data_IF_336912585214
#
_entry.id   IF_336912585214
#
_cell.length_a   1.000
_cell.length_b   1.000
_cell.length_c   1.000
_cell.angle_alpha   90.00
_cell.angle_beta   90.00
_cell.angle_gamma   90.00
#
_symmetry.space_group_name_H-M   'P 1'
#
loop_
_entity.id
_entity.type
_entity.pdbx_description
1 polymer ?
#
# COMPACT_ATOMS: atom_id res chain seq x y z
N UNK A 1 -15.56 -12.68 27.99
CA UNK A 1 -16.45 -13.09 27.80
C UNK A 1 -16.49 -14.77 27.61
N UNK A 2 -16.42 -15.82 28.33
CA UNK A 2 -15.91 -16.96 27.47
C UNK A 2 -16.76 -18.09 26.63
N UNK A 3 -16.86 -17.92 25.23
CA UNK A 3 -18.17 -19.18 24.94
C UNK A 3 -18.01 -20.37 25.20
N UNK A 4 -18.75 -20.99 25.88
CA UNK A 4 -18.62 -22.24 26.13
C UNK A 4 -19.49 -22.96 25.18
N UNK A 5 -19.36 -23.73 23.97
CA UNK A 5 -19.62 -24.11 23.19
C UNK A 5 -19.40 -25.78 23.41
N UNK A 6 -20.31 -26.43 24.09
CA UNK A 6 -20.79 -28.01 24.29
C UNK A 6 -21.75 -28.73 22.68
N UNK A 7 -20.18 -29.70 22.42
CA UNK A 7 -20.55 -30.72 21.31
C UNK A 7 -20.63 -32.31 21.87
N UNK A 8 -21.40 -32.67 21.11
CA UNK A 8 -21.91 -33.77 21.35
C UNK A 8 -21.24 -34.95 20.55
N UNK A 9 -20.37 -35.84 21.13
CA UNK A 9 -19.62 -36.98 20.52
C UNK A 9 -20.34 -38.48 20.89
N UNK A 10 -20.20 -39.32 20.11
CA UNK A 10 -20.45 -40.31 19.73
C UNK A 10 -19.56 -41.33 20.02
N UNK A 11 -19.68 -42.90 20.83
CA UNK A 11 -18.44 -43.94 20.82
C UNK A 11 -17.32 -43.85 20.47
N UNK A 12 -16.78 -43.26 19.66
CA UNK A 12 -14.97 -42.88 19.61
C UNK A 12 -15.11 -41.52 20.51
N UNK A 13 -13.99 -41.12 21.12
CA UNK A 13 -13.77 -39.44 21.78
C UNK A 13 -12.75 -38.99 21.04
N UNK A 14 -13.10 -38.79 19.49
CA UNK A 14 -12.27 -38.37 18.82
C UNK A 14 -13.04 -36.68 18.11
N UNK A 15 -12.16 -35.61 18.80
CA UNK A 15 -13.10 -33.96 18.67
C UNK A 15 -11.68 -33.69 17.64
N UNK A 16 -12.12 -32.85 16.67
CA UNK A 16 -11.24 -31.99 15.94
C UNK A 16 -11.47 -30.67 16.17
N UNK A 17 -10.44 -30.14 16.94
CA UNK A 17 -10.05 -28.56 17.48
C UNK A 17 -9.38 -27.69 15.66
N UNK A 18 -10.18 -26.73 16.08
CA UNK A 18 -9.88 -26.42 14.34
C UNK A 18 -9.38 -24.67 15.09
N UNK A 19 -8.48 -24.23 14.42
CA UNK A 19 -7.76 -22.57 14.43
C UNK A 19 -6.94 -22.69 15.27
N UNK A 20 -6.23 -23.71 15.19
CA UNK A 20 -4.60 -23.40 16.01
C UNK A 20 -3.59 -22.84 14.90
N UNK A 21 -3.06 -21.92 16.14
CA UNK A 21 -2.21 -20.91 15.47
C UNK A 21 -0.40 -21.60 15.66
N UNK A 22 0.11 -21.41 13.87
CA UNK A 22 1.22 -22.15 13.95
C UNK A 22 2.36 -21.59 14.77
N UNK A 23 2.99 -22.39 15.35
CA UNK A 23 4.19 -21.58 16.25
C UNK A 23 3.77 -21.50 17.23
N UNK A 24 2.51 -21.85 18.32
CA UNK A 24 2.41 -21.60 19.04
C UNK A 24 1.61 -23.02 20.09
N UNK A 25 2.76 -23.11 21.15
CA UNK A 25 2.49 -24.20 21.94
C UNK A 25 1.15 -24.44 22.85
N UNK A 26 0.84 -25.22 22.95
CA UNK A 26 -0.91 -25.66 23.21
C UNK A 26 -0.57 -26.50 24.63
N UNK A 27 -1.75 -26.71 25.17
CA UNK A 27 -1.69 -27.58 26.40
C UNK A 27 -2.84 -28.03 26.36
N UNK A 28 -4.20 -29.10 25.94
CA UNK A 28 -5.21 -29.38 25.75
C UNK A 28 -5.49 -30.31 27.64
N UNK A 29 -6.44 -29.41 27.91
CA UNK A 29 -7.14 -29.91 29.16
C UNK A 29 -8.70 -30.45 29.17
N UNK A 30 -9.02 -31.59 29.78
CA UNK A 30 -10.15 -32.93 29.19
C UNK A 30 -10.92 -33.25 30.59
N UNK A 31 -11.94 -32.33 30.82
CA UNK A 31 -12.70 -33.00 32.52
C UNK A 31 -13.91 -33.36 32.09
N UNK A 32 -14.27 -34.94 32.51
CA UNK A 32 -15.48 -34.94 32.34
C UNK A 32 -16.48 -34.36 33.27
N UNK A 33 -17.90 -34.23 32.77
CA UNK A 33 -19.06 -33.66 33.19
C UNK A 33 -20.38 -34.50 33.48
N UNK A 34 -20.32 -35.16 34.72
CA UNK A 34 -21.76 -35.50 35.21
C UNK A 34 -23.26 -34.86 34.77
N UNK A 35 -23.86 -35.73 34.57
CA UNK A 35 -25.49 -35.33 34.53
C UNK A 35 -25.78 -33.87 35.61
N UNK A 36 -25.50 -34.18 36.56
CA UNK A 36 -25.44 -33.13 37.72
C UNK A 36 -24.95 -32.16 37.90
N UNK A 37 -23.75 -31.57 36.51
CA UNK A 37 -22.94 -30.70 36.36
C UNK A 37 -21.52 -30.83 37.53
N UNK A 38 -21.30 -32.14 38.27
CA UNK A 38 -20.46 -32.06 39.25
C UNK A 38 -18.90 -32.71 37.83
N UNK A 39 -17.97 -32.18 38.53
CA UNK A 39 -16.41 -32.12 37.51
C UNK A 39 -16.28 -33.22 38.17
N UNK A 40 -15.50 -33.89 37.02
CA UNK A 40 -14.45 -35.18 37.42
C UNK A 40 -13.12 -34.71 37.11
N UNK A 41 -11.98 -35.18 37.53
CA UNK A 41 -10.38 -35.26 37.37
C UNK A 41 -10.12 -34.70 36.27
N UNK A 42 -9.23 -33.84 35.89
CA UNK A 42 -8.92 -33.29 34.50
C UNK A 42 -7.79 -33.54 34.35
N UNK A 43 -7.57 -34.61 33.48
CA UNK A 43 -6.60 -34.63 32.57
C UNK A 43 -6.26 -33.74 31.55
N UNK A 44 -4.32 -33.54 31.62
CA UNK A 44 -3.65 -32.53 30.90
C UNK A 44 -2.77 -32.94 29.64
N UNK A 45 -2.47 -32.60 28.45
CA UNK A 45 -1.57 -33.30 27.56
C UNK A 45 -0.57 -32.80 28.37
N UNK A 46 0.29 -33.69 27.39
CA UNK A 46 2.20 -32.94 27.18
C UNK A 46 1.60 -31.68 26.31
N UNK A 47 2.79 -30.89 26.42
CA UNK A 47 2.42 -29.57 25.52
C UNK A 47 3.12 -30.41 24.40
N UNK A 48 2.41 -29.57 23.03
CA UNK A 48 2.24 -29.86 21.93
C UNK A 48 2.38 -28.08 21.02
N UNK A 49 3.13 -28.78 19.93
CA UNK A 49 3.32 -26.95 19.32
C UNK A 49 3.56 -27.48 17.72
N UNK A 50 2.32 -26.83 17.14
CA UNK A 50 1.65 -26.19 16.00
C UNK A 50 3.25 -26.43 14.44
N UNK A 51 3.82 -27.46 14.53
CA UNK A 51 4.93 -27.01 13.51
C UNK A 51 4.48 -26.25 12.12
N UNK A 52 5.53 -25.07 12.49
CA UNK A 52 6.21 -23.76 11.32
C UNK A 52 6.19 -24.45 10.17
N UNK A 53 5.60 -25.36 9.84
CA UNK A 53 5.80 -25.51 8.51
C UNK A 53 4.81 -25.01 6.92
N UNK A 54 3.86 -24.71 7.29
CA UNK A 54 3.02 -24.34 6.01
C UNK A 54 3.05 -22.91 5.96
N UNK A 55 2.68 -22.73 4.13
CA UNK A 55 3.08 -21.35 4.07
C UNK A 55 1.97 -20.35 4.43
N UNK A 56 2.13 -19.58 5.03
CA UNK A 56 1.01 -18.58 5.30
C UNK A 56 -0.10 -18.51 4.86
N UNK A 57 -1.49 -19.10 5.13
CA UNK A 57 -2.64 -18.98 4.33
C UNK A 57 -2.58 -17.15 3.64
N UNK A 58 -2.46 -16.69 2.00
CA UNK A 58 -3.14 -15.54 1.96
C UNK A 58 -3.99 -14.96 1.97
N UNK A 59 -3.89 -13.52 2.79
CA UNK A 59 -5.00 -12.96 2.83
C UNK A 59 -6.58 -13.21 2.30
N UNK A 60 -7.95 -13.45 2.75
CA UNK A 60 -8.81 -13.12 1.93
C UNK A 60 -9.69 -11.88 1.70
N UNK A 61 -9.97 -12.30 0.75
CA UNK A 61 -10.95 -10.96 0.21
C UNK A 61 -10.40 -9.58 -0.72
N UNK A 62 -10.63 -8.80 -0.83
CA UNK A 62 -10.02 -7.32 -1.67
C UNK A 62 -9.63 -6.52 -0.95
N UNK A 63 -8.50 -5.80 -0.99
CA UNK A 63 -7.82 -4.71 -0.33
C UNK A 63 -8.80 -3.72 -0.67
N UNK A 64 -9.03 -3.08 0.32
CA UNK A 64 -9.83 -1.90 0.57
C UNK A 64 -8.48 -0.61 0.64
N UNK A 65 -9.08 0.09 -0.19
CA UNK A 65 -8.08 1.65 -0.69
C UNK A 65 -8.79 2.85 -0.26
N UNK A 66 -8.58 3.58 1.04
CA UNK A 66 -8.68 4.74 1.23
C UNK A 66 -7.68 6.04 0.60
N UNK A 67 -8.00 6.62 0.02
CA UNK A 67 -7.36 7.99 0.21
C UNK A 67 -7.23 8.86 1.21
N UNK A 68 -6.32 9.60 1.44
CA UNK A 68 -6.74 10.86 2.64
C UNK A 68 -5.50 11.74 2.83
N UNK A 69 -5.58 13.23 3.37
CA UNK A 69 -4.93 13.93 3.29
C UNK A 69 -5.09 14.55 4.96
N UNK A 70 -3.38 14.82 5.35
CA UNK A 70 -3.49 15.00 6.94
C UNK A 70 -2.35 16.05 6.79
N UNK A 71 -2.24 17.54 7.36
CA UNK A 71 -1.21 18.63 7.26
C UNK A 71 -0.04 18.04 7.62
N UNK A 72 0.19 17.05 8.36
CA UNK A 72 1.23 16.80 9.67
C UNK A 72 1.83 15.32 8.58
N UNK A 73 1.24 14.29 7.97
CA UNK A 73 1.13 12.98 7.26
C UNK A 73 1.16 13.56 5.63
N UNK A 74 1.13 14.86 4.73
CA UNK A 74 0.54 14.55 3.69
C UNK A 74 -0.63 14.19 2.87
N UNK A 75 -0.22 13.42 1.92
CA UNK A 75 -0.93 12.54 1.26
C UNK A 75 -0.77 11.24 1.75
N UNK A 76 -2.16 10.75 2.11
CA UNK A 76 -2.05 9.38 2.61
C UNK A 76 -2.95 8.20 1.97
N UNK A 77 -2.49 6.38 2.13
CA UNK A 77 -3.69 5.74 1.63
C UNK A 77 -3.67 4.80 3.19
N UNK A 78 -5.01 4.75 3.22
CA UNK A 78 -5.99 3.87 4.73
C UNK A 78 -5.93 2.49 3.81
N UNK A 79 -4.94 1.32 4.10
CA UNK A 79 -5.08 0.10 3.54
C UNK A 79 -5.52 -0.74 4.57
N UNK A 80 -7.18 -1.02 4.20
CA UNK A 80 -7.73 -2.62 5.27
C UNK A 80 -8.24 -3.80 4.21
N UNK A 81 -7.71 -5.07 4.94
CA UNK A 81 -8.72 -6.26 4.61
C UNK A 81 -9.12 -6.59 5.60
N UNK A 82 -9.96 -7.85 4.65
CA UNK A 82 -10.77 -8.73 5.97
C UNK A 82 -9.87 -10.21 6.67
N UNK A 83 -10.09 -9.70 7.79
CA UNK A 83 -9.90 -10.64 8.60
C UNK A 83 -10.70 -11.81 9.98
N UNK A 84 -9.71 -13.14 9.62
CA UNK A 84 -11.11 -14.33 10.17
C UNK A 84 -10.03 -14.39 11.40
N UNK A 85 -10.74 -14.77 12.29
CA UNK A 85 -9.59 -15.73 13.64
C UNK A 85 -8.50 -17.30 12.75
N UNK A 86 -9.26 -17.91 12.05
CA UNK A 86 -8.29 -18.54 11.02
C UNK A 86 -7.16 -17.97 10.36
N UNK A 87 -6.75 -16.56 10.34
CA UNK A 87 -5.98 -15.68 9.65
C UNK A 87 -4.75 -15.50 9.90
N UNK A 88 -3.38 -15.53 9.46
CA UNK A 88 -1.91 -15.28 10.37
C UNK A 88 -2.14 -14.18 10.79
N UNK A 89 -0.78 -13.79 12.25
CA UNK A 89 -1.23 -12.47 12.56
C UNK A 89 0.29 -11.55 12.04
N UNK A 90 0.92 -12.03 11.56
CA UNK A 90 2.17 -11.44 10.77
C UNK A 90 1.65 -10.91 8.96
N UNK A 91 2.12 -9.69 8.81
CA UNK A 91 2.02 -9.22 7.32
C UNK A 91 2.91 -8.47 7.20
N UNK A 92 3.25 -9.05 5.75
CA UNK A 92 4.30 -8.10 5.26
C UNK A 92 3.37 -7.04 4.30
N UNK A 93 3.37 -5.81 4.24
CA UNK A 93 2.43 -4.77 3.30
C UNK A 93 3.55 -3.79 2.48
N UNK A 94 3.75 -4.00 1.46
CA UNK A 94 4.84 -2.95 0.55
C UNK A 94 4.05 -2.19 -0.19
N UNK A 95 4.24 -1.04 -0.35
CA UNK A 95 3.50 0.04 -1.12
C UNK A 95 4.78 0.21 -2.21
N UNK A 96 4.51 0.24 -3.32
CA UNK A 96 5.38 0.84 -4.46
C UNK A 96 4.63 2.07 -5.39
N UNK A 97 5.61 2.51 -6.37
CA UNK A 97 5.44 3.35 -7.59
C UNK A 97 6.84 2.99 -8.15
N UNK A 98 6.77 3.55 -9.49
CA UNK A 98 8.05 3.26 -10.43
C UNK A 98 9.31 3.48 -9.82
N UNK A 99 9.38 4.30 -8.52
CA UNK A 99 10.76 4.89 -8.30
C UNK A 99 11.01 4.49 -6.71
N UNK A 100 9.99 4.06 -6.07
CA UNK A 100 9.95 3.94 -4.88
C UNK A 100 9.35 2.77 -4.13
N UNK A 101 9.94 2.12 -3.21
CA UNK A 101 9.21 0.87 -2.29
C UNK A 101 9.70 1.05 -1.42
N UNK A 102 8.41 1.17 -0.70
CA UNK A 102 7.96 0.90 0.95
C UNK A 102 7.85 -0.02 1.63
N UNK A 103 8.78 -0.87 2.13
CA UNK A 103 7.64 -2.26 2.72
C UNK A 103 8.21 -2.07 4.53
N UNK A 104 6.65 -2.01 4.98
CA UNK A 104 6.36 -2.29 6.40
C UNK A 104 5.79 -3.80 7.03
N UNK A 105 6.33 -4.60 7.82
CA UNK A 105 5.83 -5.25 8.89
C UNK A 105 5.30 -5.11 9.60
N UNK A 106 3.85 -5.80 10.23
CA UNK A 106 3.25 -5.71 10.86
C UNK A 106 2.25 -6.92 11.76
N UNK A 107 2.13 -6.87 12.97
CA UNK A 107 1.32 -7.52 13.47
C UNK A 107 0.19 -7.17 14.27
N UNK A 108 -1.27 -8.01 13.59
CA UNK A 108 -2.41 -7.23 13.63
C UNK A 108 -2.57 -8.14 14.70
N UNK A 109 -2.66 -7.25 15.94
CA UNK A 109 -3.10 -7.90 17.48
C UNK A 109 -4.58 -6.91 17.58
N UNK A 110 -4.65 -6.13 16.55
CA UNK A 110 -6.05 -4.90 17.31
C UNK A 110 -6.96 -4.47 15.96
N UNK A 111 -6.25 -4.60 14.72
CA UNK A 111 -6.95 -4.11 13.46
C UNK A 111 -6.08 -4.08 12.39
N UNK A 112 -7.25 -4.95 11.26
CA UNK A 112 -6.76 -5.31 10.01
C UNK A 112 -6.21 -3.89 9.16
N UNK A 113 -5.63 -2.72 9.43
CA UNK A 113 -5.47 -1.44 9.49
C UNK A 113 -4.05 -1.11 8.81
N UNK A 114 -3.71 -0.44 8.04
CA UNK A 114 -2.47 0.27 7.92
C UNK A 114 -2.64 1.78 7.25
N UNK A 115 -2.35 2.39 8.10
CA UNK A 115 -1.89 4.15 7.18
C UNK A 115 -0.65 4.54 7.27
N UNK A 116 -0.22 4.36 5.27
CA UNK A 116 1.02 4.74 4.76
C UNK A 116 0.66 6.54 4.53
N UNK A 117 1.52 7.24 4.81
CA UNK A 117 2.17 8.55 5.06
C UNK A 117 2.66 9.31 3.88
N UNK A 118 2.86 10.16 3.79
CA UNK A 118 3.66 11.05 2.88
C UNK A 118 4.37 10.71 1.17
N UNK A 119 2.79 10.31 0.82
CA UNK A 119 3.22 9.34 -0.88
C UNK A 119 2.71 11.06 -1.81
N UNK A 120 3.35 10.93 -2.92
CA UNK A 120 3.05 12.00 -3.63
C UNK A 120 2.14 12.39 -3.91
N UNK A 121 1.72 12.99 -4.78
CA UNK A 121 0.63 13.98 -5.28
C UNK A 121 0.16 12.94 -6.91
N UNK A 122 -0.75 12.76 -7.07
CA UNK A 122 -0.96 12.19 -8.57
C UNK A 122 -0.01 11.11 -9.00
N UNK A 123 0.23 10.16 -8.23
CA UNK A 123 1.08 9.20 -8.86
C UNK A 123 0.46 7.63 -8.12
N UNK A 124 0.83 7.46 -9.21
CA UNK A 124 0.37 5.56 -9.13
C UNK A 124 1.11 4.80 -8.38
N UNK A 125 0.34 3.98 -7.29
CA UNK A 125 0.80 3.32 -6.50
C UNK A 125 0.12 1.80 -6.92
N UNK A 126 1.31 0.83 -5.99
CA UNK A 126 0.47 -0.59 -5.84
C UNK A 126 0.97 -0.84 -4.40
N UNK A 127 -0.20 -1.75 -4.07
CA UNK A 127 0.27 -2.00 -2.63
C UNK A 127 -0.16 -3.49 -2.19
N UNK A 128 1.14 -4.29 -2.06
CA UNK A 128 0.77 -5.80 -1.59
C UNK A 128 0.25 -6.09 -0.28
N UNK A 129 0.13 -7.29 -0.25
CA UNK A 129 0.05 -7.63 1.65
C UNK A 129 0.04 -9.00 1.32
N UNK A 130 1.52 -9.24 2.19
CA UNK A 130 1.26 -10.50 2.34
C UNK A 130 1.88 -11.20 3.49
N UNK A 131 1.07 -12.29 3.70
CA UNK A 131 0.98 -12.94 4.83
C UNK A 131 2.31 -13.73 5.29
N UNK A 132 2.49 -13.75 6.31
CA UNK A 132 4.23 -14.19 6.54
C UNK A 132 4.38 -15.27 8.02
N UNK A 133 5.34 -16.20 8.20
CA UNK A 133 5.45 -17.02 9.06
C UNK A 133 5.85 -16.22 10.35
N UNK A 134 5.48 -16.52 11.54
CA UNK A 134 6.35 -15.98 12.69
C UNK A 134 7.71 -15.67 12.81
N UNK A 135 8.65 -16.87 12.38
CA UNK A 135 9.81 -16.57 12.22
C UNK A 135 10.28 -16.09 10.89
N UNK A 136 9.26 -15.45 10.34
CA UNK A 136 9.72 -14.88 8.97
C UNK A 136 10.48 -15.63 7.39
N UNK A 137 10.28 -17.10 8.22
CA UNK A 137 10.69 -17.62 6.72
C UNK A 137 10.26 -18.16 5.77
N UNK A 138 8.70 -17.96 5.85
CA UNK A 138 7.65 -18.18 4.87
C UNK A 138 6.93 -17.03 4.24
N UNK A 139 6.01 -16.77 3.48
CA UNK A 139 5.38 -15.70 2.87
C UNK A 139 4.42 -16.43 1.60
N UNK A 140 3.38 -16.14 1.87
CA UNK A 140 2.07 -16.31 0.87
C UNK A 140 2.44 -15.52 0.02
N UNK A 141 1.62 -15.96 -1.29
CA UNK A 141 1.31 -15.09 -1.83
C UNK A 141 0.78 -13.84 -1.70
N UNK A 142 1.40 -12.64 -2.66
CA UNK A 142 0.89 -11.64 -2.40
C UNK A 142 -0.90 -11.30 -3.01
N UNK A 143 -1.40 -10.55 -1.80
CA UNK A 143 -2.76 -9.84 -2.05
C UNK A 143 -2.78 -7.93 -2.67
N UNK A 144 -2.56 -7.91 -3.59
CA UNK A 144 -2.19 -6.64 -4.70
C UNK A 144 -3.69 -5.67 -5.05
N UNK A 145 -3.20 -4.43 -4.82
CA UNK A 145 -4.52 -3.73 -5.21
C UNK A 145 -3.66 -2.54 -5.97
N UNK A 146 -4.08 -1.65 -6.73
CA UNK A 146 -3.53 -0.35 -7.82
C UNK A 146 -4.35 0.65 -7.13
N UNK A 147 -3.76 2.03 -7.04
CA UNK A 147 -4.51 3.09 -6.43
C UNK A 147 -3.92 4.04 -7.07
N UNK A 148 -4.56 5.15 -7.49
CA UNK A 148 -3.85 6.88 -7.72
C UNK A 148 -3.97 7.63 -6.23
N UNK A 149 -3.04 8.26 -5.97
CA UNK A 149 -3.13 9.40 -5.18
C UNK A 149 -3.64 10.04 -5.06
N UNK A 150 -4.17 11.25 -3.84
CA UNK A 150 -4.69 12.82 -4.03
C UNK A 150 -4.39 13.45 -4.84
N UNK A 151 -5.07 13.97 -6.30
CA UNK A 151 -4.26 15.12 -7.10
C UNK A 151 -4.23 16.57 -5.77
N UNK A 152 -3.04 17.37 -6.04
CA UNK A 152 -2.64 18.33 -5.35
C UNK A 152 -4.20 19.37 -5.18
N UNK A 153 -4.63 19.61 -6.56
CA UNK A 153 -5.89 20.56 -6.63
C UNK A 153 -7.06 20.20 -5.91
N UNK A 154 -7.62 18.82 -5.21
CA UNK A 154 -8.34 18.47 -4.75
C UNK A 154 -8.20 18.65 -3.34
N UNK A 155 -7.12 18.72 -2.68
CA UNK A 155 -6.76 19.55 -1.36
C UNK A 155 -6.32 20.61 -1.77
N UNK A 156 -6.17 21.37 -1.61
CA UNK A 156 -5.17 22.69 -1.79
C UNK A 156 -6.12 23.75 -2.58
N UNK A 157 -7.10 23.36 -3.42
CA UNK A 157 -7.92 24.47 -4.61
C UNK A 157 -7.23 24.50 -5.76
N UNK A 158 -8.08 24.58 -7.15
CA UNK A 158 -7.98 25.17 -8.22
C UNK A 158 -6.75 26.16 -7.94
N UNK A 159 -5.36 26.52 -8.55
CA UNK A 159 -5.02 28.02 -8.59
C UNK A 159 -4.09 28.29 -7.19
N UNK A 160 -4.07 26.92 -6.46
CA UNK A 160 -3.42 27.02 -5.10
C UNK A 160 -1.76 27.20 -5.62
N UNK A 161 -0.90 28.03 -4.94
CA UNK A 161 0.63 28.06 -5.35
C UNK A 161 1.00 26.93 -4.55
N UNK A 162 0.32 26.54 -3.71
CA UNK A 162 1.06 25.10 -2.96
C UNK A 162 1.46 23.95 -4.04
N UNK A 163 0.54 23.93 -5.29
CA UNK A 163 0.52 23.07 -6.33
C UNK A 163 1.48 23.26 -7.08
N UNK A 164 1.84 22.43 -7.81
CA UNK A 164 2.27 22.72 -9.38
C UNK A 164 1.73 23.14 -10.09
N UNK A 165 1.92 24.27 -11.05
CA UNK A 165 1.28 24.59 -12.30
C UNK A 165 1.34 23.32 -13.11
N UNK A 166 -0.05 23.15 -13.62
CA UNK A 166 -0.57 22.77 -14.63
C UNK A 166 0.27 22.57 -15.89
N UNK A 167 0.60 22.19 -16.81
CA UNK A 167 1.50 22.11 -17.82
C UNK A 167 0.72 22.94 -19.10
N UNK A 168 1.33 23.16 -19.83
CA UNK A 168 1.49 23.64 -21.74
C UNK A 168 1.09 22.98 -21.90
N UNK A 169 -0.22 22.89 -23.10
CA UNK A 169 -0.38 21.75 -24.07
C UNK A 169 -0.08 22.64 -25.36
N UNK A 170 -0.17 21.81 -26.40
CA UNK A 170 -0.42 22.09 -27.61
C UNK A 170 1.03 22.71 -28.34
N UNK A 171 1.78 22.17 -27.51
CA UNK A 171 3.65 22.73 -27.80
C UNK A 171 3.62 22.42 -29.79
N UNK A 172 4.15 23.67 -30.38
CA UNK A 172 4.18 23.79 -31.86
C UNK A 172 5.78 24.33 -31.74
N UNK A 173 6.67 23.73 -33.16
CA UNK A 173 7.62 24.54 -33.05
C UNK A 173 8.00 24.96 -34.62
N UNK A 174 8.46 25.64 -35.25
CA UNK A 174 8.35 25.80 -36.66
C UNK A 174 10.05 26.30 -36.22
N UNK A 175 11.07 25.77 -37.11
CA UNK A 175 12.35 25.78 -37.84
C UNK A 175 12.24 26.44 -39.03
N UNK A 176 13.23 27.83 -38.80
CA UNK A 176 13.42 28.43 -40.14
C UNK A 176 14.96 28.18 -41.31
N UNK A 177 14.74 28.30 -42.39
CA UNK A 177 16.33 27.91 -42.92
C UNK A 177 17.18 28.99 -42.56
N UNK A 178 16.98 30.26 -41.60
CA UNK A 178 17.59 31.55 -41.46
C UNK A 178 18.36 30.97 -40.07
N UNK A 179 18.39 29.81 -39.48
CA UNK A 179 18.67 29.50 -38.01
C UNK A 179 17.85 30.14 -37.17
N UNK A 180 16.32 30.07 -37.00
CA UNK A 180 15.39 31.03 -35.93
C UNK A 180 14.45 29.86 -35.77
N UNK A 181 14.01 29.61 -34.64
CA UNK A 181 12.69 28.90 -34.68
C UNK A 181 11.31 29.61 -34.14
N UNK A 182 10.24 29.54 -34.24
CA UNK A 182 8.80 30.27 -34.08
C UNK A 182 8.41 28.65 -33.02
N UNK A 183 8.01 29.17 -31.61
CA UNK A 183 7.55 28.24 -30.89
C UNK A 183 6.16 28.88 -30.33
N UNK A 184 5.22 28.18 -30.43
CA UNK A 184 3.59 28.11 -29.50
C UNK A 184 3.53 27.49 -28.60
N UNK A 185 2.26 27.62 -28.13
CA UNK A 185 1.85 26.70 -27.23
C UNK A 185 0.35 27.35 -26.36
N UNK A 186 -0.57 26.00 -25.80
CA UNK A 186 -1.51 26.98 -25.30
C UNK A 186 -0.87 26.70 -23.73
N UNK A 187 -1.24 28.02 -22.75
CA UNK A 187 -0.98 28.48 -21.99
C UNK A 187 -1.86 27.12 -20.78
N UNK A 188 -1.39 27.44 -19.59
CA UNK A 188 -2.02 26.64 -18.74
C UNK A 188 -3.45 27.30 -18.17
N UNK A 189 -4.12 26.40 -17.75
CA UNK A 189 -5.24 27.38 -17.06
C UNK A 189 -5.42 28.10 -16.43
N UNK A 190 -4.17 28.01 -15.46
CA UNK A 190 -4.26 29.25 -14.48
C UNK A 190 -3.25 29.88 -14.67
N UNK A 191 -3.59 30.83 -15.94
CA UNK A 191 -2.32 31.70 -16.63
C UNK A 191 -1.92 33.01 -15.33
N UNK A 192 -2.89 33.90 -14.52
CA UNK A 192 -3.07 34.34 -13.28
C UNK A 192 -1.45 33.84 -12.35
N UNK A 193 -1.68 32.51 -12.01
CA UNK A 193 -0.76 32.15 -11.24
C UNK A 193 0.95 31.99 -11.88
N UNK A 194 1.37 32.00 -12.84
CA UNK A 194 2.27 31.56 -13.59
C UNK A 194 3.22 32.80 -13.71
N UNK A 195 4.39 32.41 -13.06
CA UNK A 195 5.31 33.94 -13.40
C UNK A 195 6.30 33.79 -14.76
N UNK A 196 6.75 32.87 -14.87
CA UNK A 196 7.35 32.50 -16.15
C UNK A 196 7.52 30.93 -16.67
N UNK A 197 7.78 30.92 -17.77
CA UNK A 197 7.57 30.10 -19.01
C UNK A 197 9.41 29.52 -18.75
N UNK A 198 9.88 28.64 -18.74
CA UNK A 198 11.18 27.91 -18.72
C UNK A 198 11.53 27.12 -20.07
N UNK A 199 12.08 27.63 -21.17
CA UNK A 199 12.11 27.30 -22.39
C UNK A 199 13.88 26.70 -21.79
N UNK A 200 14.03 24.96 -22.62
CA UNK A 200 15.04 24.46 -22.88
C UNK A 200 15.69 23.91 -24.09
N UNK A 201 16.57 24.21 -24.64
CA UNK A 201 17.15 24.28 -25.67
C UNK A 201 18.21 23.16 -25.64
N UNK A 202 17.98 21.52 -26.19
CA UNK A 202 19.02 20.80 -26.10
C UNK A 202 19.72 20.26 -27.89
N UNK A 203 20.63 20.32 -27.83
CA UNK A 203 21.17 19.91 -29.59
C UNK A 203 21.15 18.46 -28.73
N UNK A 204 20.41 17.78 -30.04
CA UNK A 204 20.24 16.33 -29.77
C UNK A 204 21.33 15.78 -30.63
N UNK A 205 22.41 16.13 -31.59
CA UNK A 205 23.16 15.33 -32.61
C UNK A 205 24.04 16.20 -32.82
N UNK A 206 25.54 15.79 -33.09
CA UNK A 206 27.03 16.26 -33.25
C UNK A 206 27.61 16.03 -34.43
N UNK A 207 26.71 16.15 -35.65
CA UNK A 207 27.07 16.20 -37.35
C UNK A 207 28.22 17.21 -37.52
N UNK A 208 28.24 18.16 -36.39
CA UNK A 208 29.36 19.17 -37.16
C UNK A 208 30.26 19.08 -36.06
N UNK A 209 30.63 18.10 -34.78
CA UNK A 209 31.70 18.18 -33.70
C UNK A 209 31.81 19.46 -32.98
N UNK A 210 30.75 20.28 -33.27
CA UNK A 210 30.52 20.98 -32.22
C UNK A 210 29.58 20.52 -30.72
N UNK A 211 30.15 21.09 -29.51
CA UNK A 211 29.64 20.55 -28.56
C UNK A 211 28.01 20.44 -28.09
N UNK A 212 27.72 19.66 -27.38
CA UNK A 212 25.93 19.58 -26.78
C UNK A 212 25.64 21.23 -26.28
N UNK A 213 24.58 21.35 -26.95
CA UNK A 213 24.37 22.95 -26.12
C UNK A 213 23.44 22.82 -25.69
N UNK A 214 23.52 23.42 -24.54
CA UNK A 214 22.47 23.17 -23.23
C UNK A 214 22.26 24.38 -23.11
N UNK A 215 20.76 25.31 -23.59
CA UNK A 215 20.46 27.07 -22.89
C UNK A 215 19.24 26.99 -22.50
N UNK A 216 19.20 27.57 -21.58
CA UNK A 216 18.06 27.63 -20.81
C UNK A 216 17.22 29.05 -20.86
N UNK A 217 15.98 29.44 -21.16
CA UNK A 217 15.78 30.72 -21.41
C UNK A 217 14.59 30.55 -20.60
N UNK A 218 14.26 32.17 -19.90
CA UNK A 218 13.06 31.98 -18.76
C UNK A 218 11.91 33.25 -19.66
N UNK A 219 11.08 33.11 -20.49
CA UNK A 219 10.38 33.66 -20.82
C UNK A 219 8.87 34.50 -19.47
N UNK A 220 8.99 35.64 -19.47
CA UNK A 220 7.84 36.20 -18.00
C UNK A 220 6.70 35.71 -18.78
N UNK A 221 5.20 35.49 -18.29
CA UNK A 221 4.29 35.31 -18.95
C UNK A 221 3.25 36.64 -18.83
N UNK A 222 2.86 37.09 -19.77
CA UNK A 222 1.94 38.10 -20.02
C UNK A 222 0.55 37.40 -19.46
N UNK A 223 0.16 38.34 -18.09
CA UNK A 223 -0.67 38.63 -17.72
C UNK A 223 -2.09 39.62 -18.70
#
# INVERSE_FOLDING_TARGET
MYHIKVFKIEKEALFKVKGLVPGVQYRFMVTAVGPNGRLGETLASPWAEVVNAAVPKTPSGPVVLRNGYNSDKGVTVHIEWPQTSEDPCYYTVQLSNSTTEVKTEIILDSSASLLMPHLEFQTQYTVAVTATSADRSQSSKPLSANFMSLQCKDVHGQGSLQCAPEPVSNLAVVVRPNGTAAISWQPSAEQENILFYQLILNALSQENGCRTRHETINLRATV
#
